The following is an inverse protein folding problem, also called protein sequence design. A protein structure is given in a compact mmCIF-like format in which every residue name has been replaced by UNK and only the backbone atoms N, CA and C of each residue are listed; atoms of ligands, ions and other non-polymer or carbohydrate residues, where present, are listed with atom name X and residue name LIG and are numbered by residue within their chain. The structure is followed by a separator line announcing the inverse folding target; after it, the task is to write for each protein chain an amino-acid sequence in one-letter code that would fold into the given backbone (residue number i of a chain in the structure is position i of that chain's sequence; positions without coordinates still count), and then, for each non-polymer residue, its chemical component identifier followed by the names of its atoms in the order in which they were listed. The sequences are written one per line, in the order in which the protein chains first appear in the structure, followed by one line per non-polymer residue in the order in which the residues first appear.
data_IF_972570670662
#
_entry.id   IF_972570670662
#
_cell.length_a   1.000
_cell.length_b   1.000
_cell.length_c   1.000
_cell.angle_alpha   90.00
_cell.angle_beta   90.00
_cell.angle_gamma   90.00
#
_symmetry.space_group_name_H-M   'P 1'
#
loop_
_entity.id
_entity.type
_entity.pdbx_description
1 polymer ?
#
# COMPACT_ATOMS: atom_id res chain seq x y z
N UNK A 1 -31.62 -10.22 -22.27
CA UNK A 1 -30.54 -9.45 -21.65
C UNK A 1 -28.98 -9.55 -22.43
N UNK A 2 -28.58 -8.44 -22.31
CA UNK A 2 -26.79 -8.38 -22.85
C UNK A 2 -25.94 -9.38 -22.15
N UNK A 3 -25.89 -10.74 -22.57
CA UNK A 3 -25.08 -11.61 -21.98
C UNK A 3 -23.75 -10.60 -22.06
N UNK A 4 -23.47 -10.63 -20.59
CA UNK A 4 -22.30 -10.17 -20.01
C UNK A 4 -21.21 -10.95 -20.25
N UNK A 5 -21.50 -12.22 -21.11
CA UNK A 5 -20.36 -12.95 -21.38
C UNK A 5 -19.02 -13.08 -21.74
N UNK A 6 -18.98 -12.07 -22.48
CA UNK A 6 -17.79 -11.80 -23.26
C UNK A 6 -16.70 -11.16 -22.22
N UNK A 7 -15.65 -12.00 -22.35
CA UNK A 7 -13.93 -11.78 -22.09
C UNK A 7 -13.73 -9.91 -22.15
N UNK A 8 -13.93 -9.88 -23.11
CA UNK A 8 -13.66 -8.84 -23.96
C UNK A 8 -14.00 -7.38 -23.32
N UNK A 9 -15.18 -7.22 -22.65
CA UNK A 9 -15.27 -5.90 -21.72
C UNK A 9 -14.41 -4.83 -20.89
N UNK A 10 -13.41 -5.92 -20.54
CA UNK A 10 -11.98 -4.63 -20.18
C UNK A 10 -11.08 -5.04 -20.59
N UNK A 11 -10.64 -3.98 -21.28
CA UNK A 11 -9.34 -3.59 -21.93
C UNK A 11 -8.07 -2.74 -21.16
N UNK A 12 -7.39 -3.36 -21.43
CA UNK A 12 -6.35 -2.25 -21.04
C UNK A 12 -5.44 -1.14 -22.12
N UNK A 13 -5.04 0.32 -21.37
CA UNK A 13 -5.28 1.24 -22.45
C UNK A 13 -3.56 1.58 -22.29
N UNK A 14 -3.03 1.46 -20.91
CA UNK A 14 -1.95 1.49 -20.94
C UNK A 14 -1.58 1.02 -19.29
N UNK A 15 -0.33 0.23 -19.23
CA UNK A 15 0.30 -0.53 -18.30
C UNK A 15 1.35 -0.44 -18.35
N UNK A 16 1.78 0.45 -17.07
CA UNK A 16 3.30 0.19 -16.45
C UNK A 16 3.15 -0.60 -15.17
N UNK A 17 4.62 -0.30 -14.47
CA UNK A 17 4.42 -0.63 -12.36
C UNK A 17 4.16 -0.18 -11.87
N UNK A 18 3.74 1.17 -12.15
CA UNK A 18 3.10 2.57 -11.39
C UNK A 18 1.83 3.12 -11.68
N UNK A 19 1.66 2.65 -13.04
CA UNK A 19 0.09 3.43 -13.42
C UNK A 19 -0.61 2.31 -15.06
N UNK A 20 -1.83 2.62 -14.27
CA UNK A 20 -2.85 1.34 -15.35
C UNK A 20 -3.78 2.39 -15.55
N UNK A 21 -4.32 2.09 -17.16
CA UNK A 21 -5.46 2.77 -17.91
C UNK A 21 -5.97 1.68 -18.18
N UNK A 22 -7.50 1.55 -17.41
CA UNK A 22 -8.72 0.20 -17.81
C UNK A 22 -9.72 1.01 -18.65
N UNK A 23 -9.97 0.00 -19.92
CA UNK A 23 -11.38 1.19 -20.57
C UNK A 23 -12.61 -0.33 -20.31
N UNK A 24 -14.04 -0.12 -19.45
CA UNK A 24 -15.23 -0.88 -19.27
C UNK A 24 -15.81 -0.33 -20.33
N UNK A 25 -16.78 -1.62 -21.08
CA UNK A 25 -17.59 -0.84 -22.50
C UNK A 25 -17.96 -2.86 -22.72
N UNK A 26 -19.54 -2.74 -23.33
CA UNK A 26 -20.52 -1.66 -23.08
C UNK A 26 -21.13 -1.72 -21.27
N UNK A 27 -21.30 -0.95 -20.92
CA UNK A 27 -22.40 -0.59 -19.45
C UNK A 27 -23.76 0.18 -19.88
N UNK A 28 -24.71 -0.84 -18.84
CA UNK A 28 -25.96 -0.05 -19.23
C UNK A 28 -25.62 1.51 -18.43
N UNK A 29 -26.85 2.37 -19.07
CA UNK A 29 -26.87 3.99 -18.48
C UNK A 29 -26.65 3.45 -16.95
N UNK A 30 -25.69 4.67 -16.12
CA UNK A 30 -25.98 4.24 -14.47
C UNK A 30 -25.03 2.89 -13.88
N UNK A 31 -24.49 2.42 -14.65
CA UNK A 31 -23.57 1.20 -14.28
C UNK A 31 -22.02 2.11 -14.08
N UNK A 32 -21.48 3.04 -15.05
CA UNK A 32 -20.15 3.31 -14.93
C UNK A 32 -20.14 4.00 -14.10
N UNK A 33 -20.96 5.16 -12.88
CA UNK A 33 -20.67 5.49 -11.79
C UNK A 33 -20.94 4.52 -10.72
N UNK A 34 -21.84 3.66 -10.83
CA UNK A 34 -21.61 2.57 -9.53
C UNK A 34 -20.36 1.97 -9.55
N UNK A 35 -19.62 1.50 -10.78
CA UNK A 35 -18.80 0.11 -10.71
C UNK A 35 -17.59 1.11 -10.47
N UNK A 36 -17.43 2.61 -10.93
CA UNK A 36 -15.92 3.51 -11.12
C UNK A 36 -16.07 4.26 -9.69
N UNK A 37 -17.22 4.24 -8.87
CA UNK A 37 -17.28 4.95 -7.62
C UNK A 37 -16.65 3.83 -6.83
N UNK A 38 -17.39 3.01 -6.94
CA UNK A 38 -17.03 1.90 -5.40
C UNK A 38 -15.41 1.28 -5.98
N UNK A 39 -14.93 0.78 -6.93
CA UNK A 39 -13.67 0.89 -7.28
C UNK A 39 -12.55 1.38 -6.77
N UNK A 40 -13.20 2.99 -7.21
CA UNK A 40 -12.15 4.01 -6.65
C UNK A 40 -12.10 4.43 -5.14
N UNK A 41 -13.45 3.87 -4.05
CA UNK A 41 -13.53 3.65 -3.22
C UNK A 41 -12.39 3.01 -2.05
N UNK A 42 -12.96 1.48 -2.46
CA UNK A 42 -12.42 -0.21 -2.34
C UNK A 42 -10.73 0.07 -2.60
N UNK A 43 -10.32 0.29 -3.58
CA UNK A 43 -9.03 0.85 -4.54
C UNK A 43 -8.00 1.79 -3.17
N UNK A 44 -8.36 2.62 -2.84
CA UNK A 44 -8.03 3.92 -2.27
C UNK A 44 -8.05 3.48 -0.66
N UNK A 45 -9.08 2.91 0.25
CA UNK A 45 -9.23 2.66 1.59
C UNK A 45 -9.05 0.95 2.10
N UNK A 46 -8.80 -0.18 1.12
CA UNK A 46 -9.15 -1.32 0.95
C UNK A 46 -8.26 -2.32 0.74
N UNK A 47 -6.98 -1.93 0.35
CA UNK A 47 -5.52 -2.69 0.03
C UNK A 47 -5.20 -2.39 0.82
N UNK A 48 -4.55 -4.23 1.13
CA UNK A 48 -3.20 -4.06 1.98
C UNK A 48 -1.97 -3.98 1.69
N UNK A 49 -1.29 -2.95 2.53
CA UNK A 49 0.55 -3.09 2.02
C UNK A 49 1.38 -3.23 3.62
N UNK A 50 2.69 -2.98 3.23
CA UNK A 50 3.30 -2.81 4.59
C UNK A 50 4.30 -1.72 4.81
N UNK A 51 4.22 -1.58 5.79
CA UNK A 51 4.85 -0.34 6.10
C UNK A 51 6.12 -0.57 7.56
N UNK A 52 6.29 0.42 8.07
CA UNK A 52 7.42 0.37 9.13
C UNK A 52 5.84 1.15 10.40
N UNK A 53 5.68 0.15 11.63
CA UNK A 53 5.26 0.69 12.84
C UNK A 53 5.87 1.37 13.65
N UNK A 54 6.88 1.50 13.86
CA UNK A 54 8.22 1.68 14.99
C UNK A 54 9.72 1.33 14.13
N UNK A 55 10.27 2.19 15.01
CA UNK A 55 12.01 2.40 15.28
C UNK A 55 12.71 2.44 16.65
N UNK A 56 13.46 1.65 16.48
CA UNK A 56 14.52 1.77 17.74
C UNK A 56 16.13 2.52 17.14
N UNK A 57 16.52 3.08 17.70
CA UNK A 57 18.19 2.97 17.41
C UNK A 57 19.19 3.26 18.33
N UNK A 58 19.74 2.99 18.43
CA UNK A 58 20.90 2.60 19.63
C UNK A 58 21.44 4.46 19.93
N UNK A 59 21.30 4.59 21.37
CA UNK A 59 21.70 6.00 21.68
C UNK A 59 20.84 6.98 20.96
N UNK A 60 19.61 6.08 20.98
CA UNK A 60 18.49 7.46 20.80
C UNK A 60 16.86 7.47 21.40
N UNK A 61 16.75 8.15 22.25
CA UNK A 61 15.70 7.70 23.47
C UNK A 61 14.41 8.46 23.31
N UNK A 62 14.78 9.64 22.18
CA UNK A 62 13.06 10.02 21.63
C UNK A 62 13.69 10.61 20.06
N UNK A 63 12.34 11.24 19.31
CA UNK A 63 12.21 11.41 18.28
C UNK A 63 12.53 12.76 17.93
N UNK A 64 12.97 13.34 18.64
CA UNK A 64 13.21 14.78 18.44
C UNK A 64 15.21 14.88 19.10
N UNK A 65 15.45 13.63 19.06
CA UNK A 65 17.16 13.98 19.62
C UNK A 65 18.20 13.42 18.23
N UNK A 66 19.16 14.14 18.11
CA UNK A 66 20.29 14.75 17.50
C UNK A 66 21.38 13.15 18.06
N UNK A 67 21.70 12.38 16.64
CA UNK A 67 22.37 11.37 16.72
C UNK A 67 24.00 11.98 16.29
N UNK A 68 25.07 11.72 16.95
CA UNK A 68 26.77 12.10 17.23
C UNK A 68 26.93 11.59 15.90
N UNK A 69 27.38 12.43 14.75
CA UNK A 69 27.95 12.33 13.36
C UNK A 69 26.94 11.51 12.63
N UNK A 70 25.65 11.63 12.69
CA UNK A 70 24.69 11.97 11.74
C UNK A 70 24.62 13.09 11.17
N UNK A 71 24.23 13.50 10.13
CA UNK A 71 23.82 15.07 9.73
C UNK A 71 22.40 15.53 9.84
N UNK A 72 21.30 14.20 9.37
CA UNK A 72 19.81 14.31 9.74
C UNK A 72 19.73 14.20 11.55
N UNK A 73 18.69 15.00 11.79
CA UNK A 73 17.90 13.86 13.28
C UNK A 73 16.94 13.11 13.05
N UNK A 74 16.48 12.49 14.37
CA UNK A 74 15.62 11.47 14.40
C UNK A 74 14.39 11.64 13.45
N UNK A 75 13.50 12.83 13.49
CA UNK A 75 12.94 13.25 12.83
C UNK A 75 12.47 13.22 11.29
N UNK A 76 14.05 13.88 11.29
CA UNK A 76 14.08 13.75 9.51
C UNK A 76 14.70 12.23 9.22
N UNK A 77 15.11 11.40 9.83
CA UNK A 77 15.12 9.84 9.41
C UNK A 77 13.64 9.48 9.76
N UNK A 78 12.90 9.73 10.36
CA UNK A 78 11.49 8.86 10.67
C UNK A 78 10.78 9.06 9.39
N UNK A 79 11.03 10.66 9.15
CA UNK A 79 10.10 10.69 7.43
C UNK A 79 10.83 9.96 6.52
N UNK A 80 11.79 9.68 6.38
CA UNK A 80 12.41 9.42 5.34
C UNK A 80 12.20 7.34 5.65
N UNK A 81 12.41 7.16 6.44
CA UNK A 81 11.64 5.43 6.66
C UNK A 81 10.28 5.37 6.25
N UNK A 82 9.82 6.52 6.68
CA UNK A 82 7.94 6.45 5.88
C UNK A 82 7.86 6.57 4.67
N UNK A 83 8.60 7.13 3.85
CA UNK A 83 8.68 7.07 2.34
C UNK A 83 9.28 5.75 1.77
N UNK A 84 10.08 4.60 3.03
CA UNK A 84 10.31 3.39 2.38
C UNK A 84 8.65 1.71 1.66
N UNK A 85 9.09 1.83 0.73
CA UNK A 85 7.95 1.05 -0.24
C UNK A 85 8.40 -0.55 0.10
N UNK A 86 7.49 -1.51 0.68
CA UNK A 86 7.87 -2.75 0.68
C UNK A 86 6.84 -3.62 0.46
N UNK A 87 7.57 -4.85 -0.39
CA UNK A 87 6.53 -5.64 -0.92
C UNK A 87 7.02 -7.29 -0.71
N UNK A 88 6.25 -7.76 -0.03
CA UNK A 88 6.51 -9.31 0.65
C UNK A 88 7.06 -9.97 -0.72
N UNK A 89 8.16 -10.83 -0.58
CA UNK A 89 9.02 -11.77 -1.45
C UNK A 89 7.77 -13.26 -1.32
N UNK A 90 7.03 -13.27 -0.02
CA UNK A 90 6.39 -14.37 -0.09
C UNK A 90 4.83 -13.73 -0.22
N UNK A 91 4.29 -14.54 -0.51
CA UNK A 91 2.20 -14.51 -0.85
C UNK A 91 2.02 -14.82 0.48
N UNK A 92 1.78 -14.48 1.65
CA UNK A 92 1.32 -14.92 2.63
C UNK A 92 0.11 -15.32 2.24
N UNK A 93 -0.70 -16.41 2.99
CA UNK A 93 -2.15 -16.53 2.96
C UNK A 93 -3.05 -15.06 3.72
N UNK A 94 -3.96 -14.83 3.16
CA UNK A 94 -4.93 -14.37 3.80
C UNK A 94 -5.32 -14.74 5.39
N UNK A 95 -4.48 -14.39 6.10
CA UNK A 95 -4.81 -14.37 7.75
C UNK A 95 -5.58 -13.39 8.18
N UNK A 96 -6.81 -13.57 8.87
CA UNK A 96 -7.99 -12.59 9.26
C UNK A 96 -7.18 -12.48 10.72
N UNK A 97 -5.71 -12.97 11.61
CA UNK A 97 -5.34 -12.64 13.04
C UNK A 97 -4.54 -11.24 12.45
N UNK A 98 -4.53 -10.30 13.88
CA UNK A 98 -3.76 -9.16 13.71
C UNK A 98 -2.58 -9.76 13.41
N UNK A 99 -1.83 -9.07 12.32
CA UNK A 99 -0.06 -9.04 12.41
C UNK A 99 0.85 -8.87 13.18
N UNK A 100 1.31 -9.23 14.15
CA UNK A 100 2.23 -8.79 15.44
C UNK A 100 3.65 -8.04 14.91
N UNK A 101 3.66 -7.93 13.34
CA UNK A 101 4.88 -7.47 12.71
C UNK A 101 6.39 -7.80 12.99
N UNK A 102 6.70 -8.40 11.90
CA UNK A 102 7.91 -8.46 11.50
C UNK A 102 9.09 -7.65 12.06
N UNK A 103 10.00 -7.96 13.20
CA UNK A 103 11.05 -7.17 13.74
C UNK A 103 12.49 -7.24 13.10
N UNK A 104 13.07 -6.25 12.30
CA UNK A 104 14.35 -6.68 11.61
C UNK A 104 15.44 -5.79 12.88
N UNK A 105 16.58 -6.24 12.71
CA UNK A 105 17.86 -5.69 13.71
C UNK A 105 19.12 -5.67 12.15
N UNK A 106 19.11 -4.34 12.09
CA UNK A 106 19.88 -3.66 10.92
C UNK A 106 21.27 -2.76 11.29
N UNK A 107 22.36 -3.81 11.18
CA UNK A 107 23.85 -3.07 11.43
C UNK A 107 24.38 -2.83 10.94
N UNK A 108 24.63 -1.50 10.58
CA UNK A 108 25.27 -0.84 9.07
C UNK A 108 26.78 -0.55 9.70
N UNK A 109 27.44 -1.25 9.44
CA UNK A 109 29.25 -1.02 9.78
C UNK A 109 30.11 -0.58 8.74
N UNK A 110 29.45 -0.44 7.41
CA UNK A 110 30.47 0.27 6.34
C UNK A 110 30.65 1.94 6.57
N UNK A 111 31.99 2.06 5.59
CA UNK A 111 32.30 3.45 5.49
C UNK A 111 31.59 4.06 4.52
N UNK A 112 30.11 3.57 4.31
CA UNK A 112 29.41 4.29 3.63
C UNK A 112 29.27 5.84 4.19
N UNK A 113 28.73 6.57 3.66
CA UNK A 113 28.26 8.12 4.22
C UNK A 113 26.88 8.11 3.69
N UNK A 114 26.40 7.77 2.61
CA UNK A 114 25.12 7.81 2.26
C UNK A 114 24.13 6.50 2.61
N UNK A 115 23.22 6.24 3.56
CA UNK A 115 22.61 5.37 4.19
C UNK A 115 21.31 5.09 2.88
N UNK A 116 20.99 4.34 1.99
CA UNK A 116 19.96 4.22 1.45
C UNK A 116 19.08 3.02 1.97
N UNK A 117 17.63 3.43 1.52
CA UNK A 117 17.07 2.39 1.78
C UNK A 117 17.39 0.76 1.36
N UNK A 118 18.00 0.55 0.45
CA UNK A 118 18.60 -0.63 -0.24
C UNK A 118 19.63 -0.71 0.76
N UNK A 119 20.29 -0.31 1.45
CA UNK A 119 21.71 -0.57 2.78
C UNK A 119 20.77 -1.56 3.48
N UNK A 120 19.73 -1.07 3.99
CA UNK A 120 18.54 -1.08 5.01
C UNK A 120 17.83 -2.69 4.32
N UNK A 121 17.74 -2.98 3.07
CA UNK A 121 16.98 -3.99 2.55
C UNK A 121 18.24 -5.42 2.74
N UNK A 122 19.45 -5.24 2.50
CA UNK A 122 20.17 -6.00 2.95
C UNK A 122 19.81 -6.94 4.22
N UNK A 123 18.92 -6.59 4.68
CA UNK A 123 18.96 -6.73 6.18
C UNK A 123 17.60 -7.48 6.46
N UNK A 124 16.35 -6.87 5.16
CA UNK A 124 15.35 -7.31 5.52
C UNK A 124 14.61 -8.18 4.36
N UNK A 125 14.92 -9.12 4.56
CA UNK A 125 15.24 -10.88 3.95
C UNK A 125 13.32 -10.95 3.20
N UNK A 126 12.65 -10.93 4.21
CA UNK A 126 11.07 -11.05 4.00
C UNK A 126 11.06 -10.35 3.08
N UNK A 127 10.99 -9.29 2.97
CA UNK A 127 10.43 -7.78 1.56
C UNK A 127 11.69 -7.61 0.69
N UNK A 128 10.94 -6.93 -0.21
CA UNK A 128 11.62 -6.60 -1.29
C UNK A 128 10.95 -5.34 -1.12
N UNK A 129 12.18 -4.21 -1.50
CA UNK A 129 12.02 -2.63 -1.56
C UNK A 129 11.85 -2.15 -2.67
N UNK A 130 11.21 -1.22 -3.22
CA UNK A 130 10.88 -0.73 -4.25
C UNK A 130 11.25 0.04 -4.85
N UNK A 131 12.24 1.31 -3.51
CA UNK A 131 12.79 2.04 -4.33
C UNK A 131 13.77 2.11 -2.81
N UNK A 132 14.74 1.28 -3.40
CA UNK A 132 16.54 1.22 -2.96
C UNK A 132 17.27 2.63 -3.01
N UNK A 133 16.95 3.52 -3.84
CA UNK A 133 17.73 4.67 -4.10
C UNK A 133 17.71 5.54 -3.32
N UNK A 134 16.68 5.71 -2.32
CA UNK A 134 16.11 6.47 -1.36
C UNK A 134 16.66 6.89 0.10
N UNK A 135 17.32 7.72 -0.30
CA UNK A 135 18.37 8.13 1.02
C UNK A 135 17.79 8.03 2.60
N UNK A 136 18.06 7.49 3.57
CA UNK A 136 17.70 7.36 4.88
C UNK A 136 18.40 8.39 5.49
N UNK A 137 19.35 8.50 5.36
CA UNK A 137 20.07 9.15 6.53
C UNK A 137 22.01 9.05 5.95
N UNK A 138 22.46 10.06 6.34
CA UNK A 138 24.10 10.70 6.07
C UNK A 138 24.52 10.65 7.50
N UNK A 139 25.92 9.68 7.57
CA UNK A 139 26.88 9.49 8.51
C UNK A 139 28.19 9.51 8.32
N UNK A 140 29.10 9.67 9.09
CA UNK A 140 30.29 9.81 8.97
C UNK A 140 30.76 8.43 8.97
N UNK A 141 32.09 8.29 8.07
CA UNK A 141 32.84 6.89 7.77
C UNK A 141 32.57 6.08 8.98
N UNK A 142 33.16 6.11 10.41
CA UNK A 142 34.04 5.43 11.31
C UNK A 142 32.14 5.32 12.20
N UNK A 143 31.30 5.54 12.34
CA UNK A 143 30.02 5.54 12.65
C UNK A 143 29.24 4.13 12.61
N UNK A 144 29.28 3.26 13.56
CA UNK A 144 28.00 2.36 13.77
C UNK A 144 26.94 2.64 13.98
N UNK A 145 25.64 1.93 12.82
CA UNK A 145 24.77 2.39 13.63
C UNK A 145 24.14 1.09 13.85
N UNK A 146 23.01 0.83 15.14
CA UNK A 146 21.92 0.00 15.45
C UNK A 146 20.85 0.50 15.04
N UNK A 147 20.20 0.11 14.02
CA UNK A 147 18.58 0.27 13.64
C UNK A 147 17.59 -1.07 14.00
N UNK A 148 16.69 -1.15 14.73
CA UNK A 148 15.67 -1.73 14.99
C UNK A 148 14.08 -1.23 14.67
N UNK A 149 13.72 -1.93 13.38
CA UNK A 149 12.61 -1.52 12.86
C UNK A 149 11.27 -2.81 12.88
N UNK A 150 10.25 -2.64 13.28
CA UNK A 150 8.83 -3.58 12.71
C UNK A 150 8.13 -2.68 11.68
N UNK A 151 8.17 -4.07 10.51
CA UNK A 151 7.26 -3.69 9.47
C UNK A 151 5.95 -4.47 9.59
N UNK A 152 5.05 -3.97 9.75
CA UNK A 152 3.59 -4.42 9.75
C UNK A 152 2.53 -4.74 9.07
N UNK A 153 1.99 -5.60 8.12
CA UNK A 153 0.49 -5.67 7.65
C UNK A 153 -0.52 -4.79 7.79
N UNK A 154 -0.71 -4.07 6.85
CA UNK A 154 -2.21 -3.23 7.37
C UNK A 154 -2.83 -2.43 6.06
N UNK A 155 -3.78 -1.70 6.33
CA UNK A 155 -5.00 -1.24 5.86
C UNK A 155 -4.88 0.23 5.67
N UNK A 156 -4.91 0.88 5.08
CA UNK A 156 -5.04 2.69 4.73
C UNK A 156 -3.59 3.03 5.96
N UNK A 157 -4.20 3.65 6.65
CA UNK A 157 -3.32 5.04 7.69
C UNK A 157 -3.23 4.58 8.69
N UNK A 158 -2.50 4.09 9.61
CA UNK A 158 -2.48 4.10 11.31
C UNK A 158 -1.73 5.17 12.25
N UNK A 159 -1.76 6.36 12.95
CA UNK A 159 -1.21 7.28 13.65
C UNK A 159 -0.51 6.50 14.50
N UNK A 160 0.71 7.00 14.72
CA UNK A 160 1.90 6.41 15.57
C UNK A 160 0.80 6.26 17.14
N UNK A 161 0.18 6.95 17.45
CA UNK A 161 -0.35 6.78 19.36
C UNK A 161 -1.25 5.41 18.95
N UNK A 162 -1.65 4.78 17.81
CA UNK A 162 -2.06 3.67 17.91
C UNK A 162 -1.60 2.56 18.00
N UNK A 163 -0.20 3.20 17.12
CA UNK A 163 0.81 1.93 17.21
C UNK A 163 1.45 1.92 18.14
N UNK A 164 1.99 3.12 19.16
CA UNK A 164 2.10 2.80 20.32
C UNK A 164 1.61 1.60 21.47
N UNK A 165 0.77 1.85 21.76
CA UNK A 165 -0.63 1.12 22.36
C UNK A 165 0.09 -0.68 22.56
N UNK A 166 0.51 -1.13 21.16
CA UNK A 166 0.83 -2.19 20.98
C UNK A 166 2.77 -2.90 21.49
N UNK A 167 3.45 -1.52 22.11
CA UNK A 167 4.65 -0.88 22.15
C UNK A 167 5.08 -0.98 23.11
N UNK A 168 6.15 -1.90 24.14
CA UNK A 168 6.44 -1.48 25.75
C UNK A 168 8.58 -2.06 25.34
N UNK A 169 8.83 -1.49 26.27
CA UNK A 169 9.54 -0.07 26.62
C UNK A 169 11.03 0.01 26.33
N UNK A 170 11.29 1.56 26.33
CA UNK A 170 12.94 2.31 26.47
C UNK A 170 13.08 2.18 24.58
N UNK A 171 13.51 3.64 24.70
CA UNK A 171 14.11 3.95 22.73
C UNK A 171 13.44 3.58 21.84
N UNK A 172 12.37 3.13 21.88
CA UNK A 172 11.51 2.47 20.56
C UNK A 172 10.41 3.99 20.44
N UNK A 173 10.55 4.15 18.96
CA UNK A 173 9.92 5.17 18.56
C UNK A 173 8.96 5.08 17.84
N UNK A 174 7.37 5.14 18.12
CA UNK A 174 6.41 4.75 16.97
C UNK A 174 6.25 5.52 15.88
N UNK A 175 5.79 5.32 14.68
CA UNK A 175 5.72 5.67 13.54
C UNK A 175 4.32 6.08 13.18
N UNK A 176 3.79 6.55 12.29
CA UNK A 176 2.76 6.58 11.52
C UNK A 176 2.85 5.56 10.76
N UNK A 177 1.97 4.89 9.67
CA UNK A 177 2.46 3.70 9.31
C UNK A 177 1.26 3.88 7.62
N UNK A 178 1.41 4.01 6.85
CA UNK A 178 0.86 4.24 5.45
C UNK A 178 1.17 3.30 4.89
N UNK A 179 -0.02 2.38 4.85
CA UNK A 179 -0.15 0.99 4.50
C UNK A 179 -0.74 1.15 3.02
N UNK A 180 -1.62 2.07 2.45
CA UNK A 180 -1.99 2.38 1.10
C UNK A 180 -0.94 2.25 -0.02
N UNK A 181 -1.50 1.27 -0.88
CA UNK A 181 -0.40 0.88 -1.95
C UNK A 181 -0.44 1.93 -3.42
N UNK A 182 -2.04 2.32 -3.05
CA UNK A 182 -3.07 3.44 -4.26
C UNK A 182 -2.73 5.25 -4.03
N UNK A 183 -1.79 5.35 -4.64
CA UNK A 183 -1.45 6.86 -4.87
C UNK A 183 -2.77 7.81 -5.65
N UNK A 184 -3.12 7.47 -6.28
CA UNK A 184 -4.14 8.19 -6.98
C UNK A 184 -5.15 7.43 -7.91
N UNK A 185 -6.68 7.01 -7.79
CA UNK A 185 -7.67 6.93 -8.59
C UNK A 185 -8.50 8.15 -8.97
N UNK A 186 -8.60 8.19 -10.80
CA UNK A 186 -9.70 8.54 -11.24
C UNK A 186 -10.53 8.05 -11.91
N UNK A 187 -11.41 8.43 -12.57
CA UNK A 187 -12.47 7.74 -13.12
C UNK A 187 -13.38 8.83 -14.31
N UNK A 188 -13.74 8.10 -15.43
CA UNK A 188 -14.37 9.04 -16.13
C UNK A 188 -15.47 8.53 -16.98
N UNK A 189 -16.55 8.64 -17.35
CA UNK A 189 -17.61 7.96 -18.05
C UNK A 189 -17.69 9.06 -19.02
N UNK A 190 -18.14 8.15 -19.95
CA UNK A 190 -18.85 8.43 -21.60
C UNK A 190 -19.64 7.62 -22.25
N UNK A 191 -20.63 8.49 -23.04
CA UNK A 191 -21.88 7.27 -23.64
C UNK A 191 -21.09 6.86 -24.81
N UNK A 192 -21.59 5.22 -24.69
CA UNK A 192 -21.28 4.54 -26.63
C UNK A 192 -22.58 4.26 -27.08
N UNK A 193 -22.60 4.15 -28.14
CA UNK A 193 -23.44 3.72 -28.80
C UNK A 193 -23.21 2.36 -29.76
N UNK A 194 -24.06 1.08 -29.03
CA UNK A 194 -23.72 -0.23 -29.81
C UNK A 194 -24.48 -0.53 -30.68
N UNK A 195 -25.61 -0.31 -30.89
CA UNK A 195 -26.85 -0.54 -31.70
C UNK A 195 -27.46 1.19 -32.26
N UNK A 196 -28.26 1.09 -33.09
CA UNK A 196 -29.37 2.50 -33.90
C UNK A 196 -29.75 2.90 -32.53
N UNK A 197 -30.25 2.00 -31.84
CA UNK A 197 -31.39 2.47 -30.77
C UNK A 197 -30.91 1.77 -29.07
N UNK A 198 -29.38 2.19 -28.75
CA UNK A 198 -29.03 1.86 -27.55
C UNK A 198 -27.90 2.75 -26.67
N UNK A 199 -28.01 3.44 -25.77
CA UNK A 199 -27.57 3.88 -25.20
C UNK A 199 -26.68 3.41 -24.23
N UNK A 200 -25.40 2.92 -24.22
CA UNK A 200 -24.33 2.39 -22.96
C UNK A 200 -23.49 3.51 -22.56
N UNK A 201 -23.10 3.03 -21.88
CA UNK A 201 -21.89 4.10 -20.89
C UNK A 201 -20.38 2.92 -21.19
N UNK A 202 -19.07 3.80 -21.24
CA UNK A 202 -18.17 3.41 -21.40
C UNK A 202 -17.32 4.07 -19.87
N UNK A 203 -16.70 3.31 -18.98
CA UNK A 203 -15.98 3.71 -18.12
C UNK A 203 -14.18 3.71 -18.26
N UNK A 204 -14.02 4.34 -18.06
CA UNK A 204 -12.50 5.07 -17.99
C UNK A 204 -12.02 4.27 -16.85
N UNK A 205 -10.88 4.56 -16.65
CA UNK A 205 -10.06 3.88 -15.24
C UNK A 205 -8.77 4.15 -15.05
N UNK A 206 -8.23 5.60 -14.40
CA UNK A 206 -6.71 5.55 -14.40
C UNK A 206 -6.31 5.20 -12.51
N UNK A 207 -5.38 4.35 -12.36
CA UNK A 207 -4.98 3.72 -10.98
C UNK A 207 -3.61 4.19 -11.25
N UNK A 208 -3.08 5.05 -9.92
CA UNK A 208 -1.56 5.09 -9.66
C UNK A 208 -1.05 4.52 -8.77
N UNK A 209 -0.56 3.58 -8.45
CA UNK A 209 0.47 2.77 -7.51
C UNK A 209 2.02 3.47 -7.30
N UNK A 210 2.18 3.48 -5.72
CA UNK A 210 3.76 3.47 -5.45
C UNK A 210 4.88 2.47 -5.66
N UNK A 211 4.02 1.36 -6.53
CA UNK A 211 5.30 -0.13 -7.19
C UNK A 211 5.25 -0.89 -6.75
N UNK A 212 4.22 -1.11 -5.49
CA UNK A 212 4.45 -1.98 -4.49
C UNK A 212 3.36 -3.52 -4.71
N UNK A 213 2.52 -2.55 -5.97
CA UNK A 213 0.80 -3.53 -6.14
C UNK A 213 1.30 -2.97 -7.90
N UNK A 214 1.24 -3.63 -8.70
CA UNK A 214 0.99 -3.48 -10.56
C UNK A 214 -0.48 -2.90 -10.18
N UNK A 215 -1.30 -1.81 -10.81
CA UNK A 215 -2.66 -1.66 -11.22
C UNK A 215 -3.42 -2.21 -11.90
N UNK A 216 -2.97 -3.30 -12.36
CA UNK A 216 -3.93 -4.46 -12.74
C UNK A 216 -4.34 -5.55 -11.80
N UNK A 217 -3.15 -5.71 -11.17
CA UNK A 217 -3.22 -6.97 -9.62
C UNK A 217 -4.39 -5.86 -8.48
N UNK A 218 -3.83 -4.84 -8.67
CA UNK A 218 -4.86 -4.02 -7.41
C UNK A 218 -6.02 -4.21 -7.77
N UNK A 219 -6.40 -3.49 -9.47
CA UNK A 219 -8.40 -3.50 -9.99
C UNK A 219 -8.63 -5.37 -8.90
N UNK A 220 -7.56 -6.53 -9.95
CA UNK A 220 -8.07 -7.44 -9.59
C UNK A 220 -8.70 -7.42 -8.14
N UNK A 221 -7.75 -7.14 -7.44
CA UNK A 221 -7.76 -7.63 -5.77
C UNK A 221 -9.01 -6.38 -5.25
N UNK A 222 -9.36 -5.29 -5.64
CA UNK A 222 -10.26 -4.71 -5.39
C UNK A 222 -11.45 -4.89 -5.78
N UNK A 223 -12.01 -5.65 -7.06
CA UNK A 223 -13.16 -6.30 -7.25
C UNK A 223 -13.22 -7.36 -7.28
N UNK A 224 -12.31 -8.40 -6.39
CA UNK A 224 -12.76 -9.67 -5.49
C UNK A 224 -13.01 -8.95 -3.94
N UNK A 225 -12.61 -7.96 -3.45
CA UNK A 225 -13.19 -7.62 -2.09
C UNK A 225 -14.25 -7.03 -2.47
N UNK A 226 -14.80 -6.31 -3.05
CA UNK A 226 -15.86 -5.81 -3.70
C UNK A 226 -16.95 -7.22 -3.81
N UNK A 227 -16.60 -7.99 -4.10
CA UNK A 227 -17.41 -9.38 -4.55
C UNK A 227 -17.78 -10.16 -3.21
N UNK A 228 -16.73 -10.18 -2.68
CA UNK A 228 -16.64 -10.98 -1.35
C UNK A 228 -17.92 -10.07 -0.68
N UNK A 229 -17.96 -8.98 -0.56
CA UNK A 229 -19.19 -8.19 0.10
C UNK A 229 -20.51 -8.69 -0.02
N UNK A 230 -20.78 -7.82 -1.61
CA UNK A 230 -22.02 -8.40 -2.37
C UNK A 230 -22.19 -9.83 -1.80
N UNK A 231 -21.06 -11.10 -2.09
CA UNK A 231 -21.92 -12.12 -1.93
C UNK A 231 -22.28 -12.45 -0.65
N UNK A 232 -22.01 -11.58 0.63
CA UNK A 232 -22.96 -11.57 1.73
C UNK A 232 -24.33 -11.15 1.77
N UNK A 233 -24.58 -10.61 1.22
CA UNK A 233 -25.70 -9.95 0.47
C UNK A 233 -26.85 -11.07 -0.22
N UNK A 234 -26.47 -11.57 -1.20
CA UNK A 234 -27.18 -12.49 -2.20
C UNK A 234 -27.46 -13.74 -1.53
N UNK A 235 -26.38 -14.17 -0.51
CA UNK A 235 -26.81 -15.60 -0.09
C UNK A 235 -27.38 -15.80 1.37
N UNK A 236 -28.08 -14.77 2.14
CA UNK A 236 -28.67 -14.85 3.01
C UNK A 236 -30.32 -15.06 3.29
N UNK A 237 -31.01 -15.89 3.78
CA UNK A 237 -32.57 -15.33 4.07
C UNK A 237 -32.36 -14.93 4.79
N UNK A 238 -33.03 -13.24 4.17
CA UNK A 238 -32.69 -12.21 5.21
C UNK A 238 -34.16 -12.50 6.71
N UNK A 239 -32.66 -12.69 7.38
CA UNK A 239 -33.94 -13.15 8.93
C UNK A 239 -34.21 -11.99 9.52
N UNK A 240 -35.57 -11.85 9.41
CA UNK A 240 -36.27 -11.06 10.60
C UNK A 240 -36.21 -11.44 11.40
N UNK A 241 -35.18 -10.83 12.64
CA UNK A 241 -35.37 -10.96 13.92
C UNK A 241 -36.66 -9.46 14.29
N UNK A 242 -37.64 -9.94 14.56
CA UNK A 242 -38.45 -8.79 15.49
C UNK A 242 -37.98 -9.30 16.69
#
# INVERSE_FOLDING_TARGET
FLKFTKKENLRVLKLTNYEGHFKIEPLYPGWGVTIGNTLRRVLLSSLEGYAISSVKMEGVDHEFATIKGVKEDMTEIILNLKKIRFKNKMEEEESEEPDPGEKFNIIINNEKEEITAGDLGEYIHLFEIINPDLIILNKKKLISLKITIVIKKGIGYVPSEENEKHINPNGTISMDSIFTPIKKVKYTIENCSVSKNSTYERLFLEIKTDGTINPKDALIKASNLVRRHFKLLSNKKISLNY
#
